data_IF_387584178541
#
_entry.id   IF_387584178541
#
_cell.length_a   1.000
_cell.length_b   1.000
_cell.length_c   1.000
_cell.angle_alpha   90.00
_cell.angle_beta   90.00
_cell.angle_gamma   90.00
#
_symmetry.space_group_name_H-M   'P 1'
#
loop_
_entity.id
_entity.type
_entity.pdbx_description
1 polymer ?
#
# COMPACT_ATOMS: atom_id res chain seq x y z
N UNK A 1 -19.64 -14.72 20.13
CA UNK A 1 -20.33 -14.20 18.88
C UNK A 1 -19.92 -15.36 18.13
N UNK A 2 -20.16 -16.93 17.45
CA UNK A 2 -19.58 -17.18 16.35
C UNK A 2 -19.83 -16.71 14.91
N UNK A 3 -18.57 -16.17 14.42
CA UNK A 3 -18.72 -15.95 12.66
C UNK A 3 -19.15 -17.30 12.31
N UNK A 4 -20.35 -17.00 11.34
CA UNK A 4 -21.10 -18.03 10.02
C UNK A 4 -20.99 -17.41 8.97
N UNK A 5 -19.83 -18.06 8.08
CA UNK A 5 -20.12 -17.69 6.48
C UNK A 5 -20.42 -18.70 5.70
N UNK A 6 -20.93 -18.02 4.24
CA UNK A 6 -21.05 -19.24 3.43
C UNK A 6 -20.39 -19.00 2.38
N UNK A 7 -19.56 -20.42 1.67
CA UNK A 7 -18.87 -20.34 0.64
C UNK A 7 -19.66 -19.86 -0.56
N UNK A 8 -19.25 -18.75 -1.30
CA UNK A 8 -19.98 -18.36 -2.20
C UNK A 8 -18.90 -18.42 -3.96
N UNK A 9 -17.67 -18.74 -3.69
CA UNK A 9 -16.54 -19.28 -4.74
C UNK A 9 -15.53 -19.59 -3.95
N UNK A 10 -15.17 -20.52 -4.78
CA UNK A 10 -13.46 -20.95 -5.56
C UNK A 10 -13.15 -20.45 -6.39
N UNK A 11 -11.67 -19.47 -5.59
CA UNK A 11 -10.70 -19.13 -6.80
C UNK A 11 -9.84 -20.04 -7.16
N UNK A 12 -9.03 -20.17 -8.40
CA UNK A 12 -8.03 -20.97 -8.85
C UNK A 12 -6.83 -20.67 -7.67
N UNK A 13 -6.79 -19.69 -7.42
CA UNK A 13 -5.48 -19.13 -6.62
C UNK A 13 -5.41 -19.79 -5.05
N UNK A 14 -6.95 -20.64 -4.44
CA UNK A 14 -6.75 -20.56 -3.10
C UNK A 14 -7.61 -20.28 -2.05
N UNK A 15 -8.06 -18.84 -2.89
CA UNK A 15 -8.96 -18.15 -2.33
C UNK A 15 -10.40 -18.18 -2.19
N UNK A 16 -10.78 -17.73 -1.59
CA UNK A 16 -12.25 -18.02 -0.98
C UNK A 16 -13.42 -16.86 -0.85
N UNK A 17 -14.39 -16.87 -1.77
CA UNK A 17 -15.47 -15.74 -1.43
C UNK A 17 -16.28 -16.23 -0.40
N UNK A 18 -16.28 -15.32 0.69
CA UNK A 18 -17.61 -15.78 1.96
C UNK A 18 -18.44 -14.26 1.56
N UNK A 19 -19.51 -14.69 2.00
CA UNK A 19 -20.81 -14.09 2.17
C UNK A 19 -21.39 -14.34 3.65
N UNK A 20 -20.99 -13.41 4.77
CA UNK A 20 -21.44 -13.20 6.32
C UNK A 20 -22.88 -12.64 6.26
N UNK A 21 -23.01 -13.46 7.28
CA UNK A 21 -24.96 -12.90 7.36
C UNK A 21 -25.02 -11.87 7.74
N UNK A 22 -26.52 -11.29 7.68
CA UNK A 22 -26.47 -9.96 8.25
C UNK A 22 -26.22 -9.55 9.74
N UNK A 23 -25.53 -8.50 9.95
CA UNK A 23 -25.36 -8.07 10.97
C UNK A 23 -24.18 -8.44 11.85
N UNK A 24 -23.51 -9.40 10.93
CA UNK A 24 -21.86 -9.67 11.58
C UNK A 24 -21.21 -9.33 10.33
N UNK A 25 -19.91 -8.66 11.37
CA UNK A 25 -18.92 -7.77 10.78
C UNK A 25 -17.78 -8.30 11.07
N UNK A 26 -16.92 -8.87 10.04
CA UNK A 26 -15.75 -9.24 9.97
C UNK A 26 -14.43 -8.58 10.92
N UNK A 27 -15.17 -7.12 10.75
CA UNK A 27 -14.29 -5.99 11.35
C UNK A 27 -14.28 -6.07 12.93
N UNK A 28 -15.90 -6.31 13.40
CA UNK A 28 -16.12 -6.16 14.87
C UNK A 28 -15.54 -7.09 16.09
N UNK A 29 -15.29 -8.27 14.79
CA UNK A 29 -15.30 -9.78 15.52
C UNK A 29 -13.75 -10.40 15.06
N UNK A 30 -12.85 -9.90 14.40
CA UNK A 30 -11.90 -10.46 13.72
C UNK A 30 -10.71 -9.36 14.61
N UNK A 31 -9.39 -9.88 13.76
CA UNK A 31 -8.00 -9.04 14.52
C UNK A 31 -7.81 -8.22 13.25
N UNK A 32 -6.78 -7.08 13.03
CA UNK A 32 -5.94 -6.60 12.12
C UNK A 32 -5.15 -7.66 11.73
N UNK A 33 -5.31 -8.20 10.24
CA UNK A 33 -4.36 -8.98 9.71
C UNK A 33 -2.66 -8.12 9.46
N UNK A 34 -1.94 -8.14 10.76
CA UNK A 34 -0.48 -7.71 10.59
C UNK A 34 0.13 -8.69 9.79
N UNK A 35 1.07 -7.90 9.59
CA UNK A 35 2.50 -8.67 9.01
C UNK A 35 3.35 -9.51 9.78
N UNK A 36 3.32 -10.70 9.07
CA UNK A 36 4.11 -11.69 9.73
C UNK A 36 5.34 -11.51 10.60
N UNK A 37 6.56 -10.28 10.20
CA UNK A 37 7.62 -9.75 10.95
C UNK A 37 6.43 -9.06 12.48
N UNK A 38 5.39 -8.54 12.57
CA UNK A 38 4.79 -7.64 13.65
C UNK A 38 4.62 -9.26 14.51
N UNK A 39 5.40 -8.98 15.59
CA UNK A 39 4.44 -9.88 16.88
C UNK A 39 3.87 -9.40 17.59
N UNK A 40 2.66 -10.06 17.78
CA UNK A 40 1.78 -9.47 19.17
C UNK A 40 2.34 -10.33 20.21
N UNK A 41 2.61 -9.53 21.50
CA UNK A 41 2.84 -9.86 22.51
C UNK A 41 1.37 -10.53 23.04
N UNK A 42 1.43 -11.98 23.38
CA UNK A 42 0.57 -13.04 23.95
C UNK A 42 -0.17 -12.96 23.08
N UNK A 43 -0.36 -13.04 21.74
CA UNK A 43 -1.44 -13.71 20.76
C UNK A 43 -1.96 -15.08 21.41
N UNK A 44 -0.94 -15.85 21.93
CA UNK A 44 -1.95 -17.23 22.41
C UNK A 44 -2.30 -17.55 23.49
N UNK A 45 -2.09 -16.53 24.75
CA UNK A 45 -2.48 -16.57 25.86
C UNK A 45 -3.49 -16.12 26.99
N UNK A 46 -3.85 -15.12 26.39
CA UNK A 46 -4.91 -14.19 26.94
C UNK A 46 -6.59 -14.86 26.20
N UNK A 47 -7.18 -15.34 26.91
CA UNK A 47 -8.64 -15.46 26.45
C UNK A 47 -8.90 -14.40 25.48
N UNK A 48 -10.07 -14.93 24.63
CA UNK A 48 -10.52 -14.08 23.42
C UNK A 48 -11.11 -13.08 24.04
N UNK A 49 -12.16 -13.14 25.24
CA UNK A 49 -13.34 -12.20 25.84
C UNK A 49 -12.39 -11.41 26.75
N UNK A 50 -11.45 -11.33 27.32
CA UNK A 50 -10.12 -10.56 28.07
C UNK A 50 -10.26 -8.92 27.81
N UNK A 51 -10.78 -7.83 28.97
CA UNK A 51 -10.03 -6.80 28.41
C UNK A 51 -9.10 -6.18 27.41
N UNK A 52 -7.74 -7.31 28.21
CA UNK A 52 -6.51 -7.16 27.26
C UNK A 52 -6.32 -7.83 25.96
N UNK A 53 -6.85 -8.46 25.72
CA UNK A 53 -7.26 -8.79 24.39
C UNK A 53 -8.32 -7.68 23.55
N UNK A 54 -9.28 -7.08 23.85
CA UNK A 54 -9.71 -6.06 23.22
C UNK A 54 -9.28 -4.84 23.18
N UNK A 55 -8.29 -4.33 24.29
CA UNK A 55 -7.09 -3.61 24.46
C UNK A 55 -5.82 -3.33 22.96
N UNK A 56 -5.26 -4.62 22.88
CA UNK A 56 -4.69 -4.79 21.91
C UNK A 56 -5.30 -4.87 20.88
N UNK A 57 -6.48 -5.50 20.18
CA UNK A 57 -6.95 -5.39 18.93
C UNK A 57 -7.44 -4.21 18.26
N UNK A 58 -7.77 -2.96 19.17
CA UNK A 58 -7.58 -1.69 19.44
C UNK A 58 -6.51 -1.33 18.87
N UNK A 59 -6.08 -1.69 19.88
CA UNK A 59 -4.29 -0.85 19.36
C UNK A 59 -4.08 -1.00 17.86
N UNK A 60 -3.73 -2.61 18.24
CA UNK A 60 -3.13 -3.10 16.02
C UNK A 60 -4.30 -2.41 14.92
N UNK A 61 -5.22 -1.80 15.59
CA UNK A 61 -6.05 -1.28 14.52
C UNK A 61 -5.75 0.01 14.21
N UNK A 62 -5.65 0.89 15.17
CA UNK A 62 -5.41 2.38 15.49
C UNK A 62 -4.25 2.51 14.93
N UNK A 63 -3.41 1.45 15.33
CA UNK A 63 -1.68 2.14 14.90
C UNK A 63 -1.66 0.98 13.69
N UNK A 64 -2.08 0.60 13.05
CA UNK A 64 -1.77 -0.23 11.72
C UNK A 64 -2.85 0.44 10.65
N UNK A 65 -2.59 1.93 10.44
CA UNK A 65 -3.77 2.58 9.51
C UNK A 65 -3.42 3.87 9.27
N UNK A 66 -3.26 4.55 8.06
CA UNK A 66 -2.78 5.55 8.09
C UNK A 66 -3.94 6.97 8.19
N UNK A 67 -3.52 8.02 9.19
CA UNK A 67 -4.48 9.43 9.68
C UNK A 67 -5.60 9.65 8.26
N UNK A 68 -5.79 9.13 6.68
CA UNK A 68 -6.36 9.44 5.80
C UNK A 68 -7.27 8.44 5.64
N UNK A 69 -6.81 7.16 5.83
CA UNK A 69 -7.46 6.11 5.74
C UNK A 69 -9.10 5.98 6.08
N UNK A 70 -9.82 5.77 4.87
CA UNK A 70 -11.31 5.72 4.62
C UNK A 70 -12.35 4.65 4.34
N UNK A 71 -11.68 4.01 3.18
CA UNK A 71 -12.02 2.67 3.06
C UNK A 71 -11.60 1.01 3.44
N UNK A 72 -12.36 0.65 4.40
CA UNK A 72 -11.97 -0.68 4.43
C UNK A 72 -11.69 -1.50 3.79
N UNK A 73 -10.96 -2.41 3.88
CA UNK A 73 -10.38 -3.63 2.70
C UNK A 73 -9.26 -4.67 2.18
N UNK A 74 -8.26 -3.72 2.70
CA UNK A 74 -6.78 -3.84 2.57
C UNK A 74 -6.25 -4.53 3.62
N UNK A 75 -5.75 -5.61 3.12
CA UNK A 75 -4.86 -7.07 4.24
C UNK A 75 -3.70 -5.96 5.09
N UNK A 76 -3.32 -5.16 4.15
CA UNK A 76 -2.12 -4.35 4.41
C UNK A 76 -2.07 -3.19 4.56
N UNK A 77 -1.48 -2.27 5.71
CA UNK A 77 -1.43 -0.64 5.49
C UNK A 77 -0.64 0.38 4.46
N UNK A 78 -0.89 0.75 3.99
CA UNK A 78 0.06 1.72 3.00
C UNK A 78 1.19 2.06 3.78
N UNK A 79 2.28 1.67 4.33
CA UNK A 79 2.66 1.68 5.39
C UNK A 79 3.76 3.03 5.37
N UNK A 80 4.52 3.58 3.71
CA UNK A 80 4.88 4.99 3.83
C UNK A 80 3.72 5.68 4.29
N UNK A 81 2.77 6.34 4.33
CA UNK A 81 1.66 6.97 4.83
C UNK A 81 1.78 6.90 6.17
N UNK A 82 2.48 6.26 6.91
CA UNK A 82 1.93 6.42 8.46
C UNK A 82 3.48 7.33 8.78
N UNK A 83 4.20 7.91 7.84
CA UNK A 83 4.73 8.97 8.26
C UNK A 83 4.10 10.42 8.15
N UNK A 84 2.90 10.20 7.41
CA UNK A 84 1.95 11.14 7.02
C UNK A 84 1.43 11.62 8.67
N UNK A 85 1.42 12.58 9.39
CA UNK A 85 0.80 12.91 10.74
C UNK A 85 -0.41 13.74 10.29
N UNK A 86 -0.91 14.51 10.72
CA UNK A 86 -2.20 15.25 10.49
C UNK A 86 -1.52 17.03 10.59
N UNK A 87 -0.25 17.08 11.56
CA UNK A 87 0.14 18.34 11.38
C UNK A 87 1.34 18.19 10.03
N UNK A 88 2.36 17.08 9.95
CA UNK A 88 2.41 17.49 8.19
C UNK A 88 1.76 18.02 7.54
N UNK A 89 0.66 16.89 7.51
CA UNK A 89 -0.34 17.42 5.42
C UNK A 89 -0.84 18.82 5.92
N UNK A 90 -1.51 19.43 7.25
CA UNK A 90 -1.66 20.78 7.51
C UNK A 90 -0.16 21.52 7.39
N UNK A 91 1.01 21.28 7.31
CA UNK A 91 2.38 22.33 7.31
C UNK A 91 2.25 22.06 5.55
N UNK A 92 2.13 21.36 4.91
CA UNK A 92 1.87 21.00 3.31
C UNK A 92 1.23 21.78 2.17
N UNK A 93 -0.37 21.52 3.27
CA UNK A 93 -1.37 22.36 2.69
C UNK A 93 -1.04 24.12 2.67
N UNK A 94 -0.68 24.37 4.20
CA UNK A 94 -0.19 25.80 4.09
C UNK A 94 1.05 26.33 3.24
N UNK A 95 2.07 25.43 2.86
CA UNK A 95 2.56 25.75 1.95
C UNK A 95 1.88 25.83 0.44
N UNK A 96 1.19 25.41 0.23
CA UNK A 96 0.18 25.50 -0.99
C UNK A 96 0.55 23.65 -1.97
N UNK A 97 0.43 23.01 -1.03
CA UNK A 97 0.87 21.60 -1.50
C UNK A 97 -0.28 20.83 -1.46
N UNK A 98 -1.09 20.14 -2.94
CA UNK A 98 -2.38 19.95 -2.83
C UNK A 98 -1.94 18.58 -2.77
N UNK A 99 -3.54 17.79 -2.09
CA UNK A 99 -4.14 16.35 -2.00
C UNK A 99 -4.83 15.74 -2.53
N UNK A 100 -4.28 14.35 -3.19
CA UNK A 100 -5.05 13.46 -3.64
C UNK A 100 -5.12 12.48 -3.47
N UNK A 101 -6.33 11.48 -3.37
CA UNK A 101 -6.44 10.49 -2.38
C UNK A 101 -6.55 9.34 -3.74
N UNK A 102 -5.98 7.99 -3.48
CA UNK A 102 -6.37 6.75 -4.19
C UNK A 102 -6.72 5.71 -3.24
N UNK A 103 -7.40 4.92 -3.73
CA UNK A 103 -7.79 3.51 -3.10
C UNK A 103 -7.18 2.23 -3.86
N UNK A 104 -6.48 1.39 -3.12
CA UNK A 104 -5.94 0.18 -3.35
C UNK A 104 -6.49 -1.19 -2.47
N UNK A 105 -6.87 -1.96 -2.47
CA UNK A 105 -7.33 -3.24 -1.93
C UNK A 105 -5.76 -4.01 -2.05
N UNK A 106 -5.36 -4.00 -0.86
CA UNK A 106 -3.84 -4.89 -1.07
C UNK A 106 -4.37 -6.30 -0.64
N UNK A 107 -4.04 -6.82 -1.21
CA UNK A 107 -4.39 -8.72 -0.84
C UNK A 107 -3.13 -9.10 0.01
N UNK A 108 -3.36 -10.66 0.13
CA UNK A 108 -2.66 -11.38 1.34
C UNK A 108 -1.23 -11.31 -0.15
N UNK A 109 -1.60 -11.45 -1.23
CA UNK A 109 -0.08 -11.82 -2.26
C UNK A 109 1.04 -10.45 -1.97
N UNK A 110 0.42 -9.52 -1.26
CA UNK A 110 1.78 -8.51 -1.41
C UNK A 110 2.79 -8.64 -0.09
N UNK A 111 2.79 -9.66 0.76
CA UNK A 111 4.02 -9.84 1.54
C UNK A 111 4.89 -11.07 0.70
N UNK A 112 4.45 -11.88 -0.25
CA UNK A 112 5.07 -13.11 -1.01
C UNK A 112 6.16 -13.14 -1.62
N UNK A 113 7.57 -13.31 -1.59
CA UNK A 113 8.35 -13.44 -1.88
C UNK A 113 8.06 -13.44 -3.66
N UNK A 114 8.75 -12.58 -4.48
CA UNK A 114 8.63 -12.82 -5.48
C UNK A 114 9.33 -14.40 -5.94
N UNK A 115 8.31 -14.91 -7.15
CA UNK A 115 8.94 -16.39 -7.79
C UNK A 115 9.50 -16.23 -9.18
N UNK A 116 10.37 -17.31 -9.72
CA UNK A 116 10.57 -17.32 -10.72
C UNK A 116 9.97 -17.05 -11.85
N UNK A 117 8.67 -17.58 -11.50
CA UNK A 117 7.35 -17.69 -12.54
C UNK A 117 6.99 -16.20 -12.57
N UNK A 118 6.78 -15.34 -11.45
CA UNK A 118 6.45 -14.13 -11.49
C UNK A 118 7.17 -13.21 -12.06
N UNK A 119 8.51 -13.27 -12.26
CA UNK A 119 9.65 -13.08 -12.51
C UNK A 119 9.27 -12.71 -14.26
N UNK A 120 8.70 -14.04 -14.36
CA UNK A 120 8.67 -14.55 -16.32
C UNK A 120 7.87 -14.23 -16.67
N UNK A 121 6.59 -14.08 -15.72
CA UNK A 121 5.37 -13.14 -16.12
C UNK A 121 5.47 -11.82 -16.33
N UNK A 122 6.65 -11.26 -15.34
CA UNK A 122 6.37 -9.47 -15.23
C UNK A 122 4.73 -8.95 -14.69
N UNK A 123 4.00 -9.92 -14.20
CA UNK A 123 2.87 -9.60 -13.21
C UNK A 123 2.50 -9.81 -11.77
N UNK A 124 2.14 -8.83 -11.10
CA UNK A 124 1.78 -9.36 -9.97
C UNK A 124 0.27 -9.69 -9.82
N UNK A 125 0.39 -10.05 -8.63
CA UNK A 125 -1.26 -10.36 -8.04
C UNK A 125 -1.98 -9.28 -8.06
N UNK A 126 -3.37 -9.73 -8.64
CA UNK A 126 -4.18 -8.35 -9.11
C UNK A 126 -4.85 -7.93 -7.78
N UNK A 127 -4.42 -6.43 -7.59
CA UNK A 127 -5.35 -5.21 -6.22
C UNK A 127 -5.96 -5.07 -6.93
N UNK A 128 -7.63 -4.62 -6.33
CA UNK A 128 -8.74 -3.83 -7.04
C UNK A 128 -8.47 -2.39 -6.63
N UNK A 129 -8.80 -1.56 -7.45
CA UNK A 129 -8.21 -0.29 -7.27
C UNK A 129 -9.84 0.69 -7.50
N UNK A 130 -9.71 2.06 -6.89
CA UNK A 130 -10.44 2.61 -7.35
C UNK A 130 -9.77 4.14 -7.38
N UNK A 131 -9.88 5.17 -8.68
CA UNK A 131 -9.29 6.02 -8.41
C UNK A 131 -10.34 7.25 -9.25
N UNK A 132 -10.84 8.52 -8.37
CA UNK A 132 -11.78 9.26 -8.59
C UNK A 132 -11.80 10.41 -9.60
N UNK A 133 -12.09 10.57 -10.49
CA UNK A 133 -12.41 11.51 -11.22
C UNK A 133 -11.63 12.89 -10.62
N UNK A 134 -11.91 13.49 -8.86
CA UNK A 134 -11.27 14.46 -8.70
C UNK A 134 -9.99 14.57 -7.82
N UNK A 135 -9.32 12.92 -8.14
CA UNK A 135 -7.89 12.98 -8.17
C UNK A 135 -7.36 12.96 -9.50
N UNK A 136 -7.60 12.95 -10.57
CA UNK A 136 -7.36 12.80 -11.91
C UNK A 136 -7.50 14.75 -12.18
N UNK A 137 -8.49 15.09 -11.89
CA UNK A 137 -8.56 16.69 -12.18
C UNK A 137 -7.30 17.40 -11.40
N UNK A 138 -7.16 17.00 -9.88
CA UNK A 138 -6.22 17.09 -9.17
C UNK A 138 -4.73 17.10 -9.69
N UNK A 139 -4.26 15.84 -10.33
CA UNK A 139 -3.67 15.54 -11.17
C UNK A 139 -3.12 16.41 -12.07
N UNK A 140 -4.17 16.80 -13.20
CA UNK A 140 -4.24 17.46 -14.21
C UNK A 140 -3.81 19.07 -13.86
N UNK A 141 -4.55 19.22 -13.13
CA UNK A 141 -4.19 20.61 -12.77
C UNK A 141 -2.77 21.01 -11.84
N UNK A 142 -1.97 20.20 -11.86
CA UNK A 142 -0.94 19.86 -10.89
C UNK A 142 0.16 20.41 -11.84
N UNK A 143 -0.06 19.09 -12.96
CA UNK A 143 0.46 19.26 -14.16
C UNK A 143 0.59 20.18 -15.08
N UNK A 144 -0.61 21.00 -15.39
CA UNK A 144 -0.98 22.22 -15.76
C UNK A 144 -0.04 23.59 -15.87
N UNK A 145 0.03 23.57 -14.05
CA UNK A 145 0.91 24.50 -13.49
C UNK A 145 2.49 23.93 -13.38
N UNK A 146 2.95 23.22 -13.92
CA UNK A 146 4.17 23.11 -13.82
C UNK A 146 4.72 22.05 -12.49
N UNK A 147 3.91 21.92 -11.71
CA UNK A 147 3.70 20.80 -10.20
C UNK A 147 4.85 19.41 -10.84
N UNK A 148 4.65 18.70 -9.33
CA UNK A 148 5.00 17.80 -9.42
C UNK A 148 4.12 16.96 -8.31
N UNK A 149 3.68 15.48 -9.13
CA UNK A 149 3.01 14.60 -8.27
C UNK A 149 3.99 13.47 -7.73
N UNK A 150 3.84 13.83 -6.44
CA UNK A 150 4.66 13.02 -5.63
C UNK A 150 3.88 11.60 -5.11
N UNK A 151 4.04 10.27 -5.56
CA UNK A 151 3.36 9.65 -4.65
C UNK A 151 3.64 8.89 -3.43
N UNK A 152 2.78 8.61 -2.53
CA UNK A 152 2.98 8.31 -1.04
C UNK A 152 2.66 6.54 -1.10
N UNK A 153 3.75 5.88 -1.13
CA UNK A 153 3.86 4.62 -1.16
C UNK A 153 3.79 3.99 -2.06
N UNK A 154 4.32 2.95 -2.64
CA UNK A 154 4.27 2.08 -4.35
C UNK A 154 2.78 1.56 -4.47
N UNK A 155 1.99 1.39 -3.03
CA UNK A 155 0.69 1.34 -3.98
C UNK A 155 -0.07 2.24 -4.53
N UNK A 156 0.30 3.52 -3.98
CA UNK A 156 -0.38 4.41 -4.64
C UNK A 156 0.48 4.61 -6.35
N UNK A 157 1.78 4.51 -6.53
CA UNK A 157 2.46 4.69 -7.78
C UNK A 157 1.51 3.35 -8.54
N UNK A 158 1.37 2.61 -7.95
CA UNK A 158 0.61 1.26 -8.98
C UNK A 158 -0.17 1.93 -9.48
N UNK A 159 -1.48 2.46 -8.52
CA UNK A 159 -2.79 2.70 -9.22
C UNK A 159 -2.67 3.95 -10.15
N UNK A 160 -1.63 5.08 -10.17
CA UNK A 160 -1.37 5.81 -11.04
C UNK A 160 -0.62 5.39 -12.27
N UNK A 161 0.18 4.44 -12.19
CA UNK A 161 0.51 4.33 -13.83
C UNK A 161 -0.06 3.38 -14.07
N UNK A 162 -0.90 2.24 -13.65
CA UNK A 162 -1.95 1.60 -14.38
C UNK A 162 -3.33 1.97 -14.96
N UNK A 163 -3.49 3.67 -14.45
CA UNK A 163 -5.30 4.18 -14.86
C UNK A 163 -4.58 5.08 -15.65
N UNK A 164 -3.64 5.00 -16.26
CA UNK A 164 -2.89 5.86 -17.84
C UNK A 164 -3.49 5.37 -19.07
N UNK A 165 -3.99 5.87 -19.57
CA UNK A 165 -4.77 4.66 -21.27
C UNK A 165 -3.58 4.87 -22.48
N UNK A 166 -4.23 4.51 -23.67
CA UNK A 166 -3.28 4.43 -24.66
C UNK A 166 -2.91 6.16 -25.34
N UNK A 167 -3.66 6.50 -24.90
CA UNK A 167 -3.80 8.74 -25.52
C UNK A 167 -2.53 8.99 -24.01
N UNK A 168 -2.02 8.20 -23.04
CA UNK A 168 -0.78 8.79 -22.02
C UNK A 168 -1.78 9.46 -21.10
N UNK A 169 -3.24 9.63 -21.12
CA UNK A 169 -3.48 10.64 -20.03
C UNK A 169 -3.75 9.57 -18.72
N UNK A 170 -3.71 10.14 -17.67
CA UNK A 170 -4.73 9.41 -16.45
C UNK A 170 -6.59 9.62 -16.50
N UNK A 171 -6.64 7.81 -16.25
CA UNK A 171 -8.37 8.02 -16.43
C UNK A 171 -8.77 7.91 -15.07
N UNK A 172 -10.15 8.15 -14.89
CA UNK A 172 -10.38 7.59 -13.73
C UNK A 172 -11.94 6.27 -13.99
N UNK A 173 -11.75 5.67 -12.62
CA UNK A 173 -12.27 4.66 -12.56
C UNK A 173 -12.14 3.38 -11.55
N UNK A 174 -12.62 1.89 -11.91
CA UNK A 174 -12.58 0.94 -10.89
C UNK A 174 -11.77 0.14 -11.70
N UNK A 175 -10.64 -1.17 -11.15
CA UNK A 175 -10.59 -1.90 -11.89
C UNK A 175 -9.82 -2.94 -10.96
N UNK A 176 -8.58 -3.52 -11.39
CA UNK A 176 -7.68 -4.49 -11.29
C UNK A 176 -6.32 -3.97 -11.87
N UNK A 177 -5.08 -4.16 -10.76
CA UNK A 177 -3.91 -3.77 -11.38
C UNK A 177 -3.06 -4.92 -10.82
N UNK A 178 -2.06 -5.39 -12.21
CA UNK A 178 -1.54 -6.67 -11.97
C UNK A 178 -0.03 -6.04 -12.25
N UNK A 179 0.39 -4.23 -12.05
CA UNK A 179 1.40 -3.85 -12.99
C UNK A 179 2.18 -4.26 -11.87
N UNK A 180 3.68 -4.53 -12.46
CA UNK A 180 4.87 -4.89 -12.72
C UNK A 180 6.10 -4.06 -12.87
N UNK A 181 6.30 -3.33 -12.04
CA UNK A 181 7.27 -2.36 -12.82
C UNK A 181 8.74 -2.75 -12.60
N UNK A 182 9.40 -3.06 -14.29
CA UNK A 182 10.52 -2.81 -14.05
C UNK A 182 11.80 -1.85 -14.44
N UNK A 183 13.19 -1.91 -14.00
CA UNK A 183 14.05 -1.00 -14.85
C UNK A 183 13.50 -0.46 -15.82
N UNK A 184 13.78 0.26 -16.41
CA UNK A 184 13.81 1.32 -17.34
C UNK A 184 12.68 1.33 -18.29
N UNK A 185 11.32 0.89 -17.63
CA UNK A 185 10.24 0.93 -17.63
C UNK A 185 10.07 2.72 -17.55
N UNK A 186 8.96 3.56 -18.34
CA UNK A 186 8.79 5.17 -17.46
C UNK A 186 7.70 5.47 -16.76
N UNK A 187 7.93 6.04 -15.77
CA UNK A 187 6.91 6.94 -15.14
C UNK A 187 6.16 8.02 -15.50
N UNK A 188 4.74 8.00 -16.05
CA UNK A 188 3.96 9.19 -16.90
C UNK A 188 3.32 9.75 -15.76
N UNK A 189 3.03 9.56 -15.08
CA UNK A 189 1.94 10.41 -13.76
C UNK A 189 2.76 11.18 -12.87
N UNK A 190 3.90 9.70 -12.18
CA UNK A 190 4.55 10.30 -10.28
C UNK A 190 5.67 10.66 -11.29
N UNK A 191 6.29 11.71 -10.59
CA UNK A 191 7.38 12.40 -10.51
C UNK A 191 8.47 12.45 -9.23
N UNK A 192 7.47 11.97 -8.18
CA UNK A 192 8.36 11.54 -7.01
C UNK A 192 8.04 10.83 -6.42
N UNK A 193 8.70 9.52 -5.23
CA UNK A 193 7.90 9.21 -4.32
C UNK A 193 8.69 9.00 -2.82
N UNK A 194 7.59 9.31 -2.42
CA UNK A 194 7.57 9.01 -0.66
C UNK A 194 7.60 7.19 -0.32
N UNK A 195 8.82 6.82 0.41
CA UNK A 195 8.19 5.27 0.50
C UNK A 195 9.24 4.43 1.50
N UNK A 196 9.26 3.20 2.30
CA UNK A 196 9.73 2.93 3.23
C UNK A 196 11.19 2.11 2.32
N UNK A 197 11.74 1.88 3.81
CA UNK A 197 12.88 1.01 2.76
C UNK A 197 12.44 -0.52 2.99
N UNK A 198 12.50 -1.11 1.51
CA UNK A 198 11.95 -2.44 1.25
C UNK A 198 13.22 -3.93 1.22
N UNK A 199 12.31 -5.10 1.25
CA UNK A 199 13.07 -6.30 1.63
C UNK A 199 13.84 -6.13 0.21
N UNK A 200 15.18 -6.69 0.28
CA UNK A 200 15.74 -7.37 -0.72
C UNK A 200 14.73 -8.64 -1.39
N UNK A 201 14.77 -8.66 -3.11
CA UNK A 201 14.49 -9.26 -3.53
C UNK A 201 12.74 -9.26 -3.75
N UNK A 202 12.06 -7.97 -3.24
CA UNK A 202 10.78 -8.09 -2.97
C UNK A 202 10.36 -7.47 -4.71
N UNK A 203 9.34 -7.45 -4.72
CA UNK A 203 8.35 -6.13 -5.54
C UNK A 203 8.57 -5.23 -5.43
N UNK A 204 8.59 -4.64 -3.69
CA UNK A 204 8.06 -3.03 -3.91
C UNK A 204 9.69 -2.48 -4.29
N UNK A 205 11.15 -2.72 -3.40
CA UNK A 205 12.19 -2.69 -3.88
C UNK A 205 12.51 -2.55 -5.57
N UNK A 206 11.55 -4.00 -6.62
CA UNK A 206 11.78 -3.62 -8.23
C UNK A 206 11.86 -2.33 -8.53
N UNK A 207 10.00 -2.04 -8.30
CA UNK A 207 9.41 -0.90 -8.07
C UNK A 207 10.32 0.41 -7.99
N UNK A 208 11.08 0.74 -6.63
CA UNK A 208 12.10 1.94 -6.50
C UNK A 208 12.79 1.31 -7.18
N UNK A 209 13.64 0.34 -8.00
CA UNK A 209 14.82 0.48 -8.64
C UNK A 209 13.87 0.64 -9.96
N UNK A 210 13.24 0.41 -10.26
CA UNK A 210 12.35 0.60 -11.72
C UNK A 210 12.36 2.31 -11.89
N UNK A 211 11.66 3.26 -10.40
CA UNK A 211 12.02 4.59 -10.21
C UNK A 211 12.72 5.03 -10.68
N UNK A 212 14.26 5.05 -9.61
CA UNK A 212 15.58 5.82 -9.47
C UNK A 212 16.82 5.01 -10.10
N UNK A 213 16.67 3.75 -11.02
CA UNK A 213 17.58 2.68 -11.23
C UNK A 213 18.24 2.02 -10.06
N UNK A 214 18.78 0.91 -10.86
CA UNK A 214 19.24 -0.29 -9.78
C UNK A 214 20.26 0.13 -8.85
N UNK A 215 21.48 1.08 -9.85
CA UNK A 215 22.63 1.02 -9.18
C UNK A 215 22.57 2.39 -8.12
N UNK A 216 21.66 3.69 -8.41
CA UNK A 216 21.13 4.47 -7.36
C UNK A 216 20.48 3.64 -6.33
N UNK A 217 19.62 3.18 -6.27
CA UNK A 217 18.91 2.11 -4.76
C UNK A 217 19.73 1.65 -4.11
N UNK A 218 20.58 0.65 -5.32
CA UNK A 218 21.90 -0.43 -4.02
C UNK A 218 22.87 0.88 -2.86
N UNK A 219 23.15 1.73 -3.70
CA UNK A 219 23.80 2.41 -3.18
C UNK A 219 23.15 3.56 -2.15
N UNK A 220 22.02 3.98 -2.35
CA UNK A 220 21.41 4.47 -0.89
C UNK A 220 20.58 3.45 0.12
N UNK A 221 20.81 2.04 -0.42
CA UNK A 221 20.61 0.73 0.81
C UNK A 221 21.78 0.98 1.44
N UNK A 222 23.15 0.57 0.79
CA UNK A 222 24.30 0.12 1.43
C UNK A 222 24.48 1.61 2.34
N UNK A 223 24.25 2.39 2.55
CA UNK A 223 24.14 4.08 3.19
C UNK A 223 23.45 4.12 4.11
N UNK A 224 22.13 3.61 3.81
CA UNK A 224 20.61 3.24 5.17
C UNK A 224 21.75 2.04 6.14
N UNK A 225 21.67 0.85 5.46
CA UNK A 225 22.46 0.47 6.53
C UNK A 225 23.72 0.89 7.60
N UNK A 226 24.77 1.35 6.54
CA UNK A 226 26.02 1.68 7.06
C UNK A 226 25.39 3.07 7.98
N UNK A 227 24.50 3.67 7.95
CA UNK A 227 23.98 4.76 9.40
C UNK A 227 22.93 4.07 9.84
N UNK A 228 22.86 2.82 10.24
CA UNK A 228 21.64 2.28 10.76
C UNK A 228 20.05 2.63 11.13
N UNK A 229 19.87 2.95 9.64
CA UNK A 229 18.71 3.35 9.56
C UNK A 229 17.83 2.11 9.55
N UNK A 230 16.30 2.10 10.08
CA UNK A 230 15.60 0.96 10.72
C UNK A 230 14.72 1.07 8.98
N UNK A 231 14.02 -0.35 8.70
CA UNK A 231 13.33 -1.05 7.40
C UNK A 231 12.28 -1.03 7.68
N UNK A 232 11.34 -1.55 6.62
CA UNK A 232 10.25 -2.21 6.61
C UNK A 232 9.00 -0.99 7.27
N UNK A 233 7.95 -1.80 7.47
CA UNK A 233 6.66 -0.85 7.69
C UNK A 233 6.68 0.24 8.87
N UNK A 234 7.52 -0.12 10.10
CA UNK A 234 7.66 0.70 11.34
C UNK A 234 9.27 1.32 10.69
N UNK A 235 9.80 1.52 9.72
CA UNK A 235 11.22 1.66 9.76
C UNK A 235 11.43 3.35 9.71
N UNK A 236 12.49 3.64 8.96
CA UNK A 236 12.57 4.88 8.28
C UNK A 236 11.86 4.85 6.47
N UNK A 237 11.79 6.61 6.46
CA UNK A 237 11.27 6.19 4.82
C UNK A 237 12.17 7.12 3.90
N UNK A 238 12.32 7.41 2.84
CA UNK A 238 12.88 7.33 1.61
C UNK A 238 12.05 8.51 0.57
N UNK A 239 12.33 10.02 0.22
CA UNK A 239 11.60 10.25 -0.32
C UNK A 239 12.45 10.26 -1.61
N UNK A 240 12.20 10.33 -3.06
CA UNK A 240 13.17 10.06 -4.03
C UNK A 240 12.20 11.27 -5.20
N UNK A 241 13.42 12.23 -5.79
CA UNK A 241 12.60 13.31 -6.25
C UNK A 241 13.79 13.34 -7.44
#
# INVERSE_FOLDING_TARGET
PSLAAEIVALHSGGEVSLVFEAGVSPYTLGEAPLPPYIRRPNATDAPRASAQFEAQRRADVARYQTVFARVPGAVAAPTAGLHMTRELLGTLEQQGVGRAEVVLHVGPGTFRPLSPEDLARGKLHAEAYTLSQATVDAVEATRARGGRVIAVGTTSTRVLESCVGSDGQLQAGEGQTELFMRPGQPFRVVDGLLTNFHLPRSSLLLLVAAFMGTEPVLAAYRQAVAKGYRFYSYGDAMLIL
#
